data_IF_961220333629
#
_entry.id   IF_961220333629
#
_cell.length_a   1.000
_cell.length_b   1.000
_cell.length_c   1.000
_cell.angle_alpha   90.00
_cell.angle_beta   90.00
_cell.angle_gamma   90.00
#
_symmetry.space_group_name_H-M   'P 1'
#
loop_
_entity.id
_entity.type
_entity.pdbx_description
1 polymer ?
#
# COMPACT_ATOMS: atom_id res chain seq x y z
N UNK A 1 -61.52 -3.73 5.29
CA UNK A 1 -62.27 -4.91 4.32
C UNK A 1 -63.53 -4.50 4.02
N UNK A 2 -64.09 -4.81 2.61
CA UNK A 2 -63.53 -6.17 1.46
C UNK A 2 -62.39 -5.21 0.43
N UNK A 3 -61.37 -5.70 -0.25
CA UNK A 3 -61.02 -6.90 -0.94
C UNK A 3 -61.85 -7.11 -2.11
N UNK A 4 -60.68 -6.44 -3.10
CA UNK A 4 -61.27 -6.75 -4.35
C UNK A 4 -60.15 -8.02 -5.07
N UNK A 5 -60.97 -9.10 -4.75
CA UNK A 5 -59.96 -10.32 -5.00
C UNK A 5 -59.97 -10.25 -7.02
N UNK A 6 -58.65 -10.70 -7.93
CA UNK A 6 -58.51 -11.02 -9.07
C UNK A 6 -58.72 -12.35 -8.83
N UNK A 7 -59.75 -13.36 -9.74
CA UNK A 7 -59.55 -14.54 -9.96
C UNK A 7 -58.60 -15.21 -11.09
N UNK A 8 -58.14 -16.41 -10.56
CA UNK A 8 -57.10 -17.29 -11.68
C UNK A 8 -58.81 -18.05 -12.32
N UNK A 9 -58.26 -17.96 -13.52
CA UNK A 9 -58.79 -18.83 -14.59
C UNK A 9 -57.88 -19.24 -15.57
N UNK A 10 -57.73 -20.85 -14.97
CA UNK A 10 -56.92 -21.93 -15.82
C UNK A 10 -57.60 -22.48 -17.15
N UNK A 11 -57.47 -22.31 -18.22
CA UNK A 11 -58.08 -24.07 -18.88
C UNK A 11 -56.48 -24.72 -19.11
N UNK A 12 -57.24 -25.72 -18.83
CA UNK A 12 -57.28 -27.28 -19.79
C UNK A 12 -55.99 -27.55 -20.80
N UNK A 13 -54.80 -28.65 -21.22
CA UNK A 13 -54.24 -29.37 -21.46
C UNK A 13 -55.01 -31.04 -21.91
N UNK A 14 -54.96 -31.71 -22.88
CA UNK A 14 -54.11 -31.51 -23.79
C UNK A 14 -54.62 -32.48 -25.21
N UNK A 15 -54.26 -32.11 -26.50
CA UNK A 15 -54.25 -32.95 -27.54
C UNK A 15 -53.06 -33.10 -28.71
N UNK A 16 -52.34 -34.55 -28.57
CA UNK A 16 -51.27 -34.65 -28.92
C UNK A 16 -51.08 -34.43 -30.65
N UNK A 17 -50.21 -34.45 -31.07
CA UNK A 17 -48.96 -35.34 -32.26
C UNK A 17 -48.19 -34.37 -32.85
N UNK A 18 -47.10 -35.06 -33.64
CA UNK A 18 -45.54 -35.84 -32.93
C UNK A 18 -44.70 -35.28 -34.07
N UNK A 19 -43.61 -35.69 -33.22
CA UNK A 19 -42.50 -35.59 -34.19
C UNK A 19 -40.96 -34.97 -34.90
N UNK A 20 -40.18 -34.30 -34.05
CA UNK A 20 -39.10 -34.10 -34.31
C UNK A 20 -38.13 -35.10 -34.01
N UNK A 21 -36.82 -35.59 -34.88
CA UNK A 21 -35.67 -36.38 -34.24
C UNK A 21 -34.75 -36.34 -33.42
N UNK A 22 -34.27 -36.63 -32.38
CA UNK A 22 -33.11 -36.31 -31.46
C UNK A 22 -32.06 -36.29 -32.09
N UNK A 23 -31.45 -34.78 -31.72
CA UNK A 23 -30.50 -34.16 -31.80
C UNK A 23 -28.94 -35.30 -30.68
N UNK A 24 -27.69 -35.48 -31.89
CA UNK A 24 -26.73 -36.88 -31.76
C UNK A 24 -25.58 -35.67 -30.62
N UNK A 25 -25.49 -36.47 -29.38
CA UNK A 25 -24.54 -35.71 -28.85
C UNK A 25 -23.24 -36.20 -29.08
N UNK A 26 -22.23 -35.27 -29.41
CA UNK A 26 -20.78 -36.32 -30.11
C UNK A 26 -20.07 -36.93 -28.62
N UNK A 27 -19.60 -37.98 -28.36
CA UNK A 27 -19.06 -38.69 -27.08
C UNK A 27 -17.42 -37.74 -27.16
N UNK A 28 -17.36 -37.76 -25.83
CA UNK A 28 -15.62 -37.16 -25.73
C UNK A 28 -14.90 -38.41 -25.43
N UNK A 29 -14.12 -39.20 -26.35
CA UNK A 29 -12.92 -39.84 -25.58
C UNK A 29 -11.82 -38.71 -25.59
N UNK A 30 -10.55 -39.73 -24.85
CA UNK A 30 -9.54 -38.50 -24.42
C UNK A 30 -8.66 -38.83 -25.62
N UNK A 31 -7.82 -38.19 -25.52
CA UNK A 31 -6.32 -38.32 -26.59
C UNK A 31 -5.50 -37.02 -25.46
N UNK A 32 -4.68 -37.60 -24.88
CA UNK A 32 -3.21 -36.86 -24.11
C UNK A 32 -2.39 -36.68 -25.08
N UNK A 33 -2.14 -35.25 -24.99
CA UNK A 33 -0.90 -34.90 -25.63
C UNK A 33 -0.38 -33.28 -24.72
N UNK A 34 0.54 -33.05 -25.09
CA UNK A 34 1.80 -32.37 -23.97
C UNK A 34 1.24 -30.76 -23.61
N UNK A 35 1.44 -30.26 -22.45
CA UNK A 35 0.83 -29.20 -21.83
C UNK A 35 0.93 -28.26 -22.98
N UNK A 36 -0.23 -27.90 -23.22
CA UNK A 36 -0.64 -26.57 -23.63
C UNK A 36 -0.51 -25.62 -22.46
N UNK A 37 0.47 -25.14 -22.66
CA UNK A 37 0.18 -23.39 -21.52
C UNK A 37 -1.09 -22.98 -21.26
N UNK A 38 -1.73 -22.43 -19.90
CA UNK A 38 -2.59 -22.00 -19.99
C UNK A 38 -2.75 -20.71 -20.44
N UNK A 39 -4.31 -20.70 -20.71
CA UNK A 39 -4.46 -19.07 -21.18
C UNK A 39 -3.84 -18.02 -20.19
N UNK A 40 -4.00 -18.42 -19.14
CA UNK A 40 -2.95 -17.16 -18.18
C UNK A 40 -1.35 -16.91 -18.15
N UNK A 41 -0.99 -18.00 -18.65
CA UNK A 41 0.94 -17.79 -18.97
C UNK A 41 0.96 -17.53 -20.10
N UNK A 42 -0.19 -17.90 -21.39
CA UNK A 42 0.32 -17.26 -23.16
C UNK A 42 0.18 -15.91 -22.41
N UNK A 43 -0.81 -14.84 -21.46
CA UNK A 43 -0.77 -13.51 -21.16
C UNK A 43 0.43 -13.00 -21.02
N UNK A 44 0.65 -13.73 -19.67
CA UNK A 44 2.06 -13.15 -18.95
C UNK A 44 3.33 -13.29 -19.89
N UNK A 45 3.44 -14.14 -20.81
CA UNK A 45 4.60 -14.07 -21.80
C UNK A 45 4.45 -13.27 -22.65
N UNK A 46 3.41 -12.82 -23.12
CA UNK A 46 2.98 -11.90 -24.03
C UNK A 46 3.35 -10.20 -23.17
N UNK A 47 2.72 -10.27 -22.13
CA UNK A 47 3.32 -8.89 -21.39
C UNK A 47 4.88 -8.79 -21.16
N UNK A 48 5.43 -9.49 -20.81
CA UNK A 48 6.90 -9.50 -20.80
C UNK A 48 7.95 -9.91 -22.14
N UNK A 49 7.47 -10.19 -23.42
CA UNK A 49 7.77 -10.00 -24.47
C UNK A 49 7.67 -8.84 -24.95
N UNK A 50 6.51 -7.79 -24.45
CA UNK A 50 6.10 -6.55 -25.24
C UNK A 50 6.56 -5.21 -24.48
N UNK A 51 6.99 -5.98 -23.49
CA UNK A 51 8.11 -5.21 -22.45
C UNK A 51 9.48 -4.45 -23.08
N UNK A 52 9.93 -3.92 -23.66
CA UNK A 52 11.24 -3.13 -24.17
C UNK A 52 12.57 -3.88 -23.71
N UNK A 53 12.63 -5.10 -24.33
CA UNK A 53 13.86 -5.72 -24.03
C UNK A 53 15.23 -5.54 -25.13
N UNK A 54 16.29 -4.12 -24.74
CA UNK A 54 16.94 -4.08 -25.48
C UNK A 54 17.65 -3.30 -24.45
N UNK A 55 19.29 -3.56 -24.09
CA UNK A 55 20.60 -2.99 -24.14
C UNK A 55 21.14 -2.12 -23.79
N UNK A 56 19.82 -1.31 -22.47
CA UNK A 56 20.71 -0.44 -21.77
C UNK A 56 21.15 -0.27 -20.82
N UNK A 57 22.37 0.37 -20.28
CA UNK A 57 23.13 0.04 -18.84
C UNK A 57 22.29 0.41 -17.83
N UNK A 58 21.98 -0.85 -17.20
CA UNK A 58 20.97 -0.31 -15.56
C UNK A 58 19.15 -0.81 -16.01
N UNK A 59 19.08 -1.18 -17.23
CA UNK A 59 17.64 -2.10 -17.43
C UNK A 59 18.18 -3.70 -16.90
N UNK A 60 17.25 -4.28 -15.87
CA UNK A 60 17.37 -5.65 -15.89
C UNK A 60 15.87 -6.06 -16.46
N UNK A 61 15.84 -6.48 -17.54
CA UNK A 61 14.92 -7.35 -17.78
C UNK A 61 14.19 -8.61 -17.10
N UNK A 62 12.97 -8.14 -17.12
CA UNK A 62 12.79 -9.15 -16.44
C UNK A 62 13.15 -10.70 -17.42
N UNK A 63 13.54 -11.50 -16.50
CA UNK A 63 13.37 -12.93 -16.66
C UNK A 63 12.67 -13.78 -16.42
N UNK A 64 12.13 -14.72 -17.59
CA UNK A 64 11.04 -15.66 -16.69
C UNK A 64 11.17 -16.77 -15.31
N UNK A 65 12.54 -16.21 -14.86
CA UNK A 65 13.35 -16.87 -13.96
C UNK A 65 12.68 -15.95 -12.94
N UNK A 66 12.43 -14.76 -12.94
CA UNK A 66 12.34 -14.15 -11.75
C UNK A 66 10.53 -13.69 -11.46
N UNK A 67 9.71 -14.58 -12.35
CA UNK A 67 8.28 -15.03 -12.32
C UNK A 67 8.12 -16.55 -11.58
N UNK A 68 9.12 -17.50 -11.64
CA UNK A 68 8.73 -18.63 -10.80
C UNK A 68 9.08 -18.67 -9.28
N UNK A 69 8.18 -19.55 -8.94
CA UNK A 69 8.36 -19.81 -7.58
C UNK A 69 9.44 -19.89 -7.24
N UNK A 70 9.77 -19.00 -5.66
CA UNK A 70 11.69 -19.32 -5.40
C UNK A 70 11.17 -20.93 -4.44
N UNK A 71 12.61 -21.61 -4.93
CA UNK A 71 12.38 -23.06 -4.65
C UNK A 71 12.26 -23.20 -3.12
N UNK A 72 11.32 -24.26 -2.76
CA UNK A 72 11.51 -24.70 -1.28
C UNK A 72 10.12 -23.65 -0.62
N UNK A 73 9.26 -23.06 -1.28
CA UNK A 73 8.27 -22.38 -0.43
C UNK A 73 7.33 -23.53 0.37
N UNK A 74 6.67 -23.74 1.20
CA UNK A 74 6.18 -24.41 1.77
C UNK A 74 4.75 -23.85 1.85
N UNK A 75 3.91 -24.36 0.78
CA UNK A 75 2.41 -23.91 0.62
C UNK A 75 1.64 -24.32 1.22
N UNK A 76 1.91 -24.83 2.75
CA UNK A 76 0.80 -25.15 3.75
C UNK A 76 0.42 -24.18 5.16
N UNK A 77 1.72 -22.93 4.35
CA UNK A 77 2.22 -21.40 5.04
C UNK A 77 0.74 -21.19 4.67
N UNK A 78 0.69 -19.61 5.74
CA UNK A 78 -0.42 -18.82 5.32
C UNK A 78 0.04 -17.77 3.66
N UNK A 79 -1.01 -17.28 3.44
CA UNK A 79 -0.62 -16.80 1.97
C UNK A 79 -0.10 -15.58 2.33
N UNK A 80 -0.18 -14.97 3.49
CA UNK A 80 0.36 -13.89 4.01
C UNK A 80 2.46 -13.74 3.96
N UNK A 81 2.51 -14.69 4.77
CA UNK A 81 3.76 -15.38 4.58
C UNK A 81 4.66 -15.93 3.67
N UNK A 82 3.86 -16.68 2.70
CA UNK A 82 4.20 -16.91 1.05
C UNK A 82 4.33 -15.85 0.40
N UNK A 83 3.78 -14.47 1.00
CA UNK A 83 3.65 -13.86 -0.37
C UNK A 83 4.81 -12.76 0.09
N UNK A 84 5.13 -12.76 1.47
CA UNK A 84 6.19 -11.98 1.96
C UNK A 84 7.50 -12.78 1.38
N UNK A 85 7.86 -13.76 1.83
CA UNK A 85 9.32 -14.32 1.12
C UNK A 85 9.19 -14.63 0.08
N UNK A 86 8.06 -14.99 -0.96
CA UNK A 86 7.74 -15.28 -2.54
C UNK A 86 8.50 -14.16 -3.54
N UNK A 87 8.22 -12.79 -2.39
CA UNK A 87 8.15 -12.06 -3.25
C UNK A 87 9.54 -10.76 -3.09
N UNK A 88 10.18 -11.66 -1.65
CA UNK A 88 11.22 -10.58 -1.75
C UNK A 88 12.70 -10.29 -2.25
N UNK A 89 12.73 -11.33 -3.29
CA UNK A 89 13.79 -11.08 -4.07
C UNK A 89 13.38 -9.47 -5.27
N UNK A 90 11.80 -9.66 -5.87
CA UNK A 90 11.58 -8.44 -6.55
C UNK A 90 11.30 -7.31 -5.95
N UNK A 91 10.96 -7.29 -4.58
CA UNK A 91 11.09 -6.19 -3.50
C UNK A 91 12.35 -5.16 -3.70
N UNK A 92 13.47 -6.41 -3.44
CA UNK A 92 14.95 -5.78 -3.45
C UNK A 92 15.11 -5.66 -4.74
N UNK A 93 15.01 -5.53 -5.89
CA UNK A 93 15.28 -5.22 -7.46
C UNK A 93 14.70 -3.79 -7.23
N UNK A 94 13.41 -3.95 -6.81
CA UNK A 94 12.20 -2.42 -7.28
C UNK A 94 12.94 -1.54 -6.13
N UNK A 95 13.18 -1.45 -5.20
CA UNK A 95 13.81 -0.67 -4.29
C UNK A 95 15.03 0.28 -4.79
N UNK A 96 15.76 -0.87 -5.66
CA UNK A 96 17.08 -0.93 -5.85
C UNK A 96 17.41 0.31 -7.45
N UNK A 97 15.87 0.62 -7.80
CA UNK A 97 15.25 0.90 -9.22
C UNK A 97 16.15 2.46 -9.53
N UNK A 98 16.93 3.14 -10.05
CA UNK A 98 16.87 4.34 -10.17
C UNK A 98 15.99 5.54 -9.87
N UNK A 99 14.78 5.16 -10.65
CA UNK A 99 13.32 6.05 -10.62
C UNK A 99 12.91 5.67 -9.17
N UNK A 100 12.90 4.96 -8.39
CA UNK A 100 12.28 4.62 -7.25
C UNK A 100 13.70 5.12 -6.12
N UNK A 101 14.74 4.87 -6.46
CA UNK A 101 15.71 6.17 -5.57
C UNK A 101 15.70 7.47 -5.72
N UNK A 102 15.30 7.89 -6.55
CA UNK A 102 15.37 9.38 -6.88
C UNK A 102 13.46 10.05 -6.61
N UNK A 103 12.91 9.42 -6.28
CA UNK A 103 11.65 9.31 -5.57
C UNK A 103 11.82 9.26 -3.93
N UNK A 104 12.77 8.52 -3.26
CA UNK A 104 12.84 8.23 -2.16
C UNK A 104 13.87 9.31 -1.55
N UNK A 105 14.70 9.59 -2.23
CA UNK A 105 15.47 10.44 -2.19
C UNK A 105 15.14 12.01 -2.24
N UNK A 106 14.00 12.32 -2.65
CA UNK A 106 13.58 13.88 -2.98
C UNK A 106 13.76 14.42 -4.08
N UNK A 107 14.19 13.95 -4.97
CA UNK A 107 15.34 14.38 -6.73
C UNK A 107 14.31 14.65 -7.10
N UNK A 108 12.74 14.31 -7.82
CA UNK A 108 12.56 14.71 -8.46
C UNK A 108 11.87 16.43 -8.39
N UNK A 109 11.63 16.77 -9.65
CA UNK A 109 11.16 18.45 -9.66
C UNK A 109 9.43 18.39 -9.81
N UNK A 110 9.03 18.82 -9.00
CA UNK A 110 7.24 19.45 -8.60
C UNK A 110 6.45 18.53 -9.64
N UNK A 111 6.86 19.07 -11.08
CA UNK A 111 6.09 18.80 -12.29
C UNK A 111 6.29 16.98 -12.63
N UNK A 112 7.80 16.82 -12.12
CA UNK A 112 7.92 15.18 -12.80
C UNK A 112 6.94 14.42 -11.71
N UNK A 113 7.09 14.84 -9.85
CA UNK A 113 6.34 14.14 -9.14
C UNK A 113 4.89 14.09 -9.12
N UNK A 114 4.43 15.59 -10.11
CA UNK A 114 2.73 15.49 -10.32
C UNK A 114 2.45 14.47 -11.24
N UNK A 115 3.64 14.22 -12.41
CA UNK A 115 3.56 13.42 -12.93
C UNK A 115 3.44 11.63 -13.05
N UNK A 116 4.62 11.38 -11.91
CA UNK A 116 4.26 10.39 -11.20
C UNK A 116 3.36 9.86 -10.37
N UNK A 117 2.59 10.97 -9.67
CA UNK A 117 1.24 10.86 -9.08
C UNK A 117 0.08 10.59 -10.07
N UNK A 118 0.29 10.96 -11.37
CA UNK A 118 -0.54 10.94 -12.06
C UNK A 118 -0.70 9.29 -12.83
N UNK A 119 0.84 8.88 -13.45
CA UNK A 119 0.96 7.23 -13.33
C UNK A 119 0.45 6.56 -12.20
N UNK A 120 0.32 6.83 -10.90
CA UNK A 120 0.22 5.82 -9.92
C UNK A 120 -1.43 6.23 -9.89
N UNK A 121 -2.12 7.07 -10.22
CA UNK A 121 -3.36 7.63 -10.25
C UNK A 121 -4.14 6.40 -11.26
N UNK A 122 -3.58 6.44 -12.62
CA UNK A 122 -3.90 5.36 -13.26
C UNK A 122 -3.92 4.11 -13.06
N UNK A 123 -3.02 3.74 -12.43
CA UNK A 123 -2.65 2.06 -11.80
C UNK A 123 -3.80 1.87 -10.77
N UNK A 124 -3.61 2.87 -9.81
CA UNK A 124 -5.30 2.94 -8.49
C UNK A 124 -6.35 2.81 -9.06
N UNK A 125 -6.53 3.72 -9.96
CA UNK A 125 -8.24 3.57 -10.36
C UNK A 125 -8.22 2.20 -11.30
N UNK A 126 -8.10 1.81 -12.02
CA UNK A 126 -7.92 0.51 -12.63
C UNK A 126 -7.74 -0.58 -11.66
N UNK A 127 -7.40 -0.59 -10.42
CA UNK A 127 -6.92 -1.68 -9.53
C UNK A 127 -8.41 -1.04 -8.70
N UNK A 128 -8.97 -0.32 -8.22
CA UNK A 128 -10.27 -0.28 -7.29
C UNK A 128 -11.33 -0.22 -8.17
N UNK A 129 -11.30 0.05 -9.31
CA UNK A 129 -12.58 -0.36 -10.08
C UNK A 129 -12.79 -2.10 -10.06
N UNK A 130 -11.77 -2.65 -10.21
CA UNK A 130 -11.58 -4.32 -10.95
C UNK A 130 -11.91 -4.66 -8.91
N UNK A 131 -11.32 -3.94 -7.68
CA UNK A 131 -11.46 -4.51 -6.35
C UNK A 131 -13.46 -4.32 -6.36
N UNK A 132 -13.87 -3.20 -6.32
CA UNK A 132 -15.11 -2.53 -6.39
C UNK A 132 -16.12 -3.54 -6.77
N UNK A 133 -15.75 -3.66 -8.35
CA UNK A 133 -16.26 -5.18 -9.04
C UNK A 133 -16.77 -6.28 -8.24
N UNK A 134 -15.71 -6.65 -7.90
CA UNK A 134 -15.56 -8.15 -7.40
C UNK A 134 -15.58 -7.84 -5.65
N UNK A 135 -15.76 -7.03 -4.88
CA UNK A 135 -16.21 -6.63 -3.76
C UNK A 135 -16.67 -7.74 -2.83
N UNK A 136 -17.47 -8.71 -3.50
CA UNK A 136 -17.96 -9.63 -2.76
C UNK A 136 -17.40 -11.02 -3.05
N UNK A 137 -16.80 -10.90 -3.43
CA UNK A 137 -15.76 -12.21 -4.17
C UNK A 137 -15.35 -12.73 -2.85
N UNK A 138 -15.12 -13.97 -2.44
CA UNK A 138 -14.62 -14.25 -0.86
C UNK A 138 -13.35 -14.54 -0.61
N UNK A 139 -12.37 -14.08 -1.42
CA UNK A 139 -11.08 -13.75 -1.99
C UNK A 139 -10.48 -12.47 -1.52
N UNK A 140 -11.82 -11.46 -2.18
CA UNK A 140 -10.96 -10.00 -1.80
C UNK A 140 -12.03 -9.14 -0.35
N UNK A 141 -13.34 -9.70 -0.65
CA UNK A 141 -13.90 -9.25 0.08
C UNK A 141 -13.15 -9.26 2.23
N UNK A 142 -12.47 -9.77 2.41
CA UNK A 142 -11.95 -9.50 3.92
C UNK A 142 -11.04 -8.84 4.06
N UNK A 143 -10.67 -8.38 2.48
CA UNK A 143 -9.31 -7.00 2.41
C UNK A 143 -10.12 -5.48 1.89
N UNK A 144 -11.52 -6.09 1.43
CA UNK A 144 -11.96 -4.55 1.11
C UNK A 144 -12.52 -3.60 1.83
N UNK A 145 -11.80 -2.45 2.08
CA UNK A 145 -12.52 -1.44 2.68
C UNK A 145 -11.80 -0.02 1.96
N UNK A 146 -12.97 0.55 1.65
CA UNK A 146 -12.34 1.43 0.99
C UNK A 146 -11.88 2.81 0.97
N UNK A 147 -12.73 3.43 2.41
CA UNK A 147 -12.85 4.24 2.86
C UNK A 147 -11.13 4.35 3.60
N UNK A 148 -10.88 2.77 3.71
CA UNK A 148 -9.34 2.90 4.71
C UNK A 148 -8.89 2.51 3.56
N UNK A 149 -8.25 2.04 2.59
CA UNK A 149 -7.45 1.57 1.59
C UNK A 149 -7.44 2.05 -0.03
N UNK A 150 -8.41 2.59 -0.42
CA UNK A 150 -8.69 3.44 -1.92
C UNK A 150 -7.78 4.90 -2.21
N UNK A 151 -7.00 4.88 -2.89
CA UNK A 151 -6.01 5.78 -3.09
C UNK A 151 -6.23 6.93 -4.49
N UNK A 152 -6.83 6.20 -5.27
CA UNK A 152 -7.52 7.18 -6.61
C UNK A 152 -7.90 8.47 -6.14
N UNK A 153 -8.89 8.80 -5.27
CA UNK A 153 -9.64 10.44 -4.29
C UNK A 153 -8.43 10.84 -3.98
N UNK A 154 -7.43 10.45 -3.44
CA UNK A 154 -6.40 11.06 -2.40
C UNK A 154 -5.38 11.77 -3.43
N UNK A 155 -5.04 10.82 -4.34
CA UNK A 155 -4.13 10.99 -5.59
C UNK A 155 -4.62 12.17 -6.32
N UNK A 156 -5.85 12.35 -6.54
CA UNK A 156 -6.53 13.71 -7.47
C UNK A 156 -6.50 14.54 -6.74
N UNK A 157 -7.15 14.35 -5.52
CA UNK A 157 -7.12 16.23 -4.39
C UNK A 157 -5.47 16.06 -4.30
N UNK A 158 -4.48 15.37 -4.38
CA UNK A 158 -2.87 15.90 -4.28
C UNK A 158 -2.46 16.16 -5.59
N UNK A 159 -2.73 15.61 -6.70
CA UNK A 159 -2.24 16.13 -8.07
C UNK A 159 -3.27 17.62 -8.53
N UNK A 160 -4.27 18.11 -7.96
CA UNK A 160 -4.98 18.98 -8.00
C UNK A 160 -3.84 20.67 -7.49
N UNK A 161 -3.63 20.03 -5.89
CA UNK A 161 -3.40 21.06 -5.66
C UNK A 161 -1.69 20.97 -5.90
N UNK A 162 -0.76 20.01 -5.89
CA UNK A 162 0.44 20.40 -6.18
C UNK A 162 0.64 21.14 -7.92
N UNK A 163 -0.44 20.68 -8.55
CA UNK A 163 -0.34 21.83 -9.82
C UNK A 163 -0.55 22.75 -9.64
N UNK A 164 -0.83 23.80 -8.82
CA UNK A 164 -0.66 24.73 -8.16
C UNK A 164 0.33 25.59 -7.97
N UNK A 165 1.35 24.31 -7.55
CA UNK A 165 2.62 24.66 -7.13
C UNK A 165 3.59 24.43 -8.80
N UNK A 166 3.44 23.83 -9.61
CA UNK A 166 3.77 23.61 -10.77
C UNK A 166 4.27 25.27 -11.16
N UNK A 167 5.28 25.45 -11.93
CA UNK A 167 5.72 27.23 -12.61
C UNK A 167 4.41 27.27 -14.22
N UNK A 168 4.33 28.74 -14.12
CA UNK A 168 3.14 28.61 -14.76
C UNK A 168 3.02 28.01 -16.76
N UNK A 169 4.58 28.20 -16.92
CA UNK A 169 4.69 27.94 -18.39
C UNK A 169 4.57 26.80 -18.73
N UNK A 170 4.27 25.90 -17.63
CA UNK A 170 4.15 24.29 -17.77
C UNK A 170 2.41 23.99 -17.66
N UNK A 171 2.02 25.59 -17.27
CA UNK A 171 0.23 25.11 -17.20
C UNK A 171 -0.54 25.44 -18.80
N UNK A 172 0.13 24.78 -19.58
CA UNK A 172 -0.63 24.89 -21.06
C UNK A 172 -1.69 23.88 -21.13
N UNK A 173 -2.67 24.27 -21.37
CA UNK A 173 -4.04 23.28 -21.53
C UNK A 173 -3.47 22.28 -22.71
N UNK A 174 -3.87 20.63 -22.27
CA UNK A 174 -3.91 20.06 -23.46
C UNK A 174 -4.39 19.99 -24.87
N UNK A 175 -3.94 19.92 -25.79
CA UNK A 175 -4.64 20.40 -27.05
C UNK A 175 -6.44 19.50 -26.76
N UNK A 176 -6.81 20.32 -26.96
CA UNK A 176 -8.39 20.20 -27.03
C UNK A 176 -8.98 18.84 -27.83
N UNK A 177 -8.35 17.74 -27.93
CA UNK A 177 -8.78 16.35 -28.19
C UNK A 177 -9.62 15.56 -27.10
N UNK A 178 -9.77 16.20 -26.06
CA UNK A 178 -10.52 16.07 -24.69
C UNK A 178 -11.84 16.30 -24.92
N UNK A 179 -12.77 16.62 -25.87
CA UNK A 179 -14.29 16.90 -25.98
C UNK A 179 -14.96 15.34 -25.73
N UNK A 180 -15.91 15.85 -24.56
CA UNK A 180 -16.66 14.79 -24.00
C UNK A 180 -17.71 14.21 -24.97
N UNK A 181 -17.79 14.06 -26.10
CA UNK A 181 -18.36 13.51 -27.42
C UNK A 181 -17.94 12.65 -27.95
N UNK A 182 -17.20 11.90 -27.60
CA UNK A 182 -17.12 10.06 -28.78
C UNK A 182 -17.04 8.84 -27.21
N UNK A 183 -18.48 8.67 -27.89
CA UNK A 183 -19.10 7.78 -26.05
C UNK A 183 -18.89 6.17 -27.26
N UNK A 184 -18.49 6.00 -28.00
CA UNK A 184 -18.46 4.56 -28.89
C UNK A 184 -17.33 3.86 -28.96
N UNK A 185 -16.41 4.51 -28.17
CA UNK A 185 -14.79 3.61 -27.84
C UNK A 185 -14.34 3.62 -26.48
N UNK A 186 -14.64 2.30 -25.40
CA UNK A 186 -14.26 1.76 -24.39
C UNK A 186 -13.46 3.58 -23.96
N UNK A 187 -14.03 4.52 -23.26
CA UNK A 187 -13.13 5.91 -23.27
C UNK A 187 -12.91 5.69 -21.76
N UNK A 188 -11.47 5.81 -21.39
CA UNK A 188 -10.93 5.84 -20.36
C UNK A 188 -12.06 7.35 -20.08
N UNK A 189 -12.11 7.12 -18.33
CA UNK A 189 -12.89 8.48 -17.75
C UNK A 189 -11.69 9.26 -17.49
N UNK A 190 -12.45 10.54 -18.13
CA UNK A 190 -11.44 11.89 -17.65
C UNK A 190 -11.09 11.97 -16.31
N UNK A 191 -9.80 12.19 -16.32
CA UNK A 191 -9.06 12.41 -14.66
C UNK A 191 -10.24 13.83 -13.86
N UNK A 192 -9.68 13.39 -12.49
CA UNK A 192 -10.60 14.54 -11.45
C UNK A 192 -9.93 15.21 -11.19
N UNK A 193 -9.60 15.73 -12.18
CA UNK A 193 -8.09 16.81 -11.87
C UNK A 193 -7.41 17.36 -13.08
N UNK A 194 -7.56 18.73 -12.92
CA UNK A 194 -6.79 19.54 -14.38
C UNK A 194 -5.46 18.87 -15.40
N UNK A 195 -5.73 18.85 -16.25
CA UNK A 195 -4.88 18.09 -17.55
C UNK A 195 -4.15 18.99 -18.17
N UNK A 196 -3.02 19.51 -17.75
CA UNK A 196 -1.97 20.41 -18.57
C UNK A 196 -1.49 19.45 -19.86
N UNK A 197 -0.64 20.12 -20.71
CA UNK A 197 -0.18 19.41 -21.67
C UNK A 197 0.39 18.28 -21.42
N UNK A 198 1.50 18.38 -20.31
CA UNK A 198 2.86 17.76 -20.37
C UNK A 198 2.13 16.41 -19.45
N UNK A 199 1.06 16.10 -18.69
CA UNK A 199 0.33 14.98 -18.56
C UNK A 199 -0.28 13.98 -19.33
N UNK A 200 -1.04 14.87 -20.77
CA UNK A 200 -1.53 14.49 -21.67
C UNK A 200 -1.00 13.02 -22.39
N UNK A 201 -0.07 12.91 -21.89
CA UNK A 201 0.68 11.61 -22.76
C UNK A 201 0.42 10.50 -22.01
N UNK A 202 0.10 10.74 -20.57
CA UNK A 202 -0.01 9.34 -19.46
C UNK A 202 -1.67 8.98 -19.42
N UNK A 203 -2.73 10.06 -20.42
CA UNK A 203 -3.98 9.39 -20.71
C UNK A 203 -4.12 9.07 -22.18
N UNK A 204 -4.25 9.99 -22.81
CA UNK A 204 -4.19 10.00 -24.69
C UNK A 204 -3.41 8.80 -25.23
N UNK A 205 -2.18 8.61 -25.00
CA UNK A 205 -1.10 7.57 -25.20
C UNK A 205 -0.67 7.04 -23.96
N UNK A 206 -1.02 5.99 -23.52
CA UNK A 206 -0.26 5.81 -21.87
C UNK A 206 1.22 5.23 -22.59
N UNK A 207 2.33 5.63 -21.95
CA UNK A 207 3.40 4.52 -22.19
C UNK A 207 3.56 3.12 -21.72
N UNK A 208 4.10 2.53 -23.24
CA UNK A 208 3.64 1.20 -22.77
C UNK A 208 4.52 0.60 -21.67
N UNK A 209 5.55 0.70 -20.45
CA UNK A 209 5.33 0.40 -19.17
C UNK A 209 3.88 0.31 -18.61
N UNK A 210 3.50 1.64 -18.68
CA UNK A 210 2.20 2.00 -17.84
C UNK A 210 0.97 1.31 -17.96
N UNK A 211 0.93 0.71 -19.57
CA UNK A 211 -0.25 0.97 -20.58
C UNK A 211 -0.09 -0.79 -20.24
N UNK A 212 0.80 -1.34 -20.44
CA UNK A 212 0.99 -2.93 -19.44
C UNK A 212 0.62 -2.96 -18.30
N UNK A 213 0.87 -2.31 -17.37
CA UNK A 213 0.45 -2.90 -15.65
C UNK A 213 -1.77 -2.27 -15.75
N UNK A 214 -1.61 -1.25 -16.59
CA UNK A 214 -3.41 -1.01 -16.49
C UNK A 214 -4.29 -2.00 -17.41
N UNK A 215 -3.69 -2.97 -18.11
CA UNK A 215 -4.15 -3.88 -19.12
C UNK A 215 -4.20 -4.72 -18.44
N UNK A 216 -3.13 -5.94 -17.52
CA UNK A 216 -3.11 -6.33 -16.57
C UNK A 216 -4.14 -6.48 -15.73
N UNK A 217 -4.03 -5.02 -15.39
CA UNK A 217 -5.41 -5.09 -14.00
C UNK A 217 -6.81 -5.79 -14.74
N UNK A 218 -6.72 -4.86 -15.76
CA UNK A 218 -8.09 -4.71 -16.57
C UNK A 218 -7.91 -6.24 -16.98
N UNK A 219 -7.81 -7.01 -17.46
CA UNK A 219 -7.65 -8.69 -17.33
C UNK A 219 -7.85 -9.34 -16.59
N UNK A 220 -7.20 -8.86 -15.18
CA UNK A 220 -7.85 -9.55 -14.11
C UNK A 220 -9.20 -9.29 -13.80
N UNK A 221 -9.52 -8.37 -13.69
CA UNK A 221 -10.88 -8.24 -13.26
C UNK A 221 -12.03 -8.51 -14.64
N UNK A 222 -11.51 -9.02 -15.72
CA UNK A 222 -12.67 -9.27 -16.91
C UNK A 222 -13.94 -10.45 -16.60
N UNK A 223 -12.94 -10.80 -15.54
CA UNK A 223 -14.00 -12.09 -15.18
C UNK A 223 -13.89 -12.75 -13.55
N UNK A 224 -14.94 -13.42 -12.84
CA UNK A 224 -14.95 -13.66 -11.44
C UNK A 224 -14.18 -14.71 -11.31
N UNK A 225 -13.39 -15.56 -12.71
CA UNK A 225 -12.48 -16.42 -12.59
C UNK A 225 -11.00 -15.88 -12.19
N UNK A 226 -10.55 -14.70 -12.84
CA UNK A 226 -9.19 -14.41 -12.84
C UNK A 226 -9.38 -13.10 -11.89
N UNK A 227 -10.14 -12.34 -11.53
CA UNK A 227 -10.33 -11.45 -10.50
C UNK A 227 -9.86 -11.90 -8.57
N UNK A 228 -10.03 -13.10 -8.47
CA UNK A 228 -8.75 -12.88 -7.09
C UNK A 228 -7.36 -12.55 -6.84
N UNK A 229 -6.97 -12.75 -8.65
CA UNK A 229 -5.14 -12.63 -8.52
C UNK A 229 -5.65 -11.03 -8.31
N UNK A 230 -6.27 -10.20 -8.10
CA UNK A 230 -6.39 -8.62 -7.95
C UNK A 230 -5.49 -8.41 -6.60
N UNK A 231 -5.91 -9.38 -6.25
CA UNK A 231 -5.42 -9.80 -4.56
C UNK A 231 -3.94 -9.41 -4.42
N UNK A 232 -3.09 -10.08 -5.02
CA UNK A 232 -1.52 -9.79 -5.44
C UNK A 232 -1.32 -8.35 -5.55
N UNK A 233 -1.81 -7.63 -6.73
CA UNK A 233 -1.48 -6.03 -6.92
C UNK A 233 -2.11 -5.50 -5.88
N UNK A 234 -3.18 -5.73 -5.08
CA UNK A 234 -3.37 -5.27 -4.11
C UNK A 234 -2.66 -5.05 -2.70
N UNK A 235 -1.98 -5.92 -2.72
CA UNK A 235 -1.18 -6.47 -1.31
C UNK A 235 0.28 -5.96 -1.96
N UNK A 236 0.89 -5.93 -3.08
CA UNK A 236 2.03 -5.14 -3.15
C UNK A 236 2.04 -3.40 -3.04
N UNK A 237 0.56 -2.95 -3.65
CA UNK A 237 0.71 -1.71 -3.66
C UNK A 237 0.30 -1.40 -2.39
N UNK A 238 -0.42 -1.40 -1.94
CA UNK A 238 -1.41 -1.04 -0.57
C UNK A 238 -0.44 -1.48 1.02
N UNK A 239 0.53 -2.60 0.85
CA UNK A 239 1.08 -3.09 2.08
C UNK A 239 2.14 -2.50 2.14
N UNK A 240 2.91 -1.88 0.98
CA UNK A 240 3.94 -1.06 -0.12
C UNK A 240 3.86 0.19 0.83
N UNK A 241 2.84 1.09 0.43
CA UNK A 241 2.27 2.39 0.81
C UNK A 241 2.41 2.45 2.13
N UNK A 242 1.98 1.79 3.14
CA UNK A 242 1.66 1.63 4.88
C UNK A 242 3.02 1.25 5.06
N UNK A 243 4.25 0.95 4.32
CA UNK A 243 5.69 0.88 4.90
C UNK A 243 6.56 1.72 3.85
N UNK A 244 6.62 1.60 2.88
CA UNK A 244 7.83 2.43 2.22
C UNK A 244 7.57 3.93 2.36
N UNK A 245 5.87 3.60 2.23
CA UNK A 245 5.43 5.05 1.59
C UNK A 245 5.30 6.42 2.06
N UNK A 246 5.69 6.11 3.69
CA UNK A 246 5.38 6.64 4.77
C UNK A 246 7.32 7.41 4.66
N UNK A 247 7.79 7.01 4.25
CA UNK A 247 9.36 7.25 4.11
C UNK A 247 9.49 8.72 2.72
N UNK A 248 8.77 7.91 1.86
CA UNK A 248 8.29 9.28 0.76
C UNK A 248 7.86 9.89 0.99
N UNK A 249 6.48 9.95 1.89
CA UNK A 249 5.65 11.37 2.94
C UNK A 249 6.49 12.11 3.32
N UNK A 250 7.52 11.78 4.34
CA UNK A 250 8.15 13.09 4.92
C UNK A 250 9.36 13.52 3.91
N UNK A 251 9.69 12.73 2.68
CA UNK A 251 10.97 13.89 1.58
C UNK A 251 10.11 14.26 0.85
N UNK A 252 8.74 13.63 0.35
CA UNK A 252 8.34 14.96 -0.36
C UNK A 252 7.71 15.91 -0.18
N UNK A 253 7.65 16.41 1.36
CA UNK A 253 6.91 16.90 2.13
C UNK A 253 8.14 18.42 2.35
N UNK A 254 9.12 17.52 2.70
CA UNK A 254 10.82 18.48 2.42
C UNK A 254 10.93 19.32 1.41
N UNK A 255 10.67 18.22 0.63
CA UNK A 255 11.51 18.60 -1.17
C UNK A 255 10.84 20.03 -1.90
N UNK A 256 9.35 19.50 -1.56
CA UNK A 256 8.32 20.46 -2.27
C UNK A 256 7.71 21.81 -0.97
N UNK A 257 8.26 21.66 0.31
CA UNK A 257 8.04 23.18 1.12
C UNK A 257 6.77 22.60 1.74
N UNK A 258 5.91 21.32 1.92
CA UNK A 258 4.85 21.49 1.84
C UNK A 258 3.59 21.66 3.39
N UNK A 259 3.33 22.35 3.56
CA UNK A 259 2.20 22.32 4.74
C UNK A 259 1.14 21.56 4.83
N UNK A 260 0.83 21.00 5.82
CA UNK A 260 -0.40 19.90 6.22
C UNK A 260 -0.16 18.53 5.78
N UNK A 261 -1.40 18.74 4.74
CA UNK A 261 -1.39 17.13 4.59
C UNK A 261 -1.62 17.71 2.96
N UNK A 262 -2.01 18.31 2.22
CA UNK A 262 -1.91 18.55 0.78
C UNK A 262 -0.93 18.30 -0.10
N UNK A 263 -1.23 17.57 -1.00
CA UNK A 263 0.36 17.48 -1.99
C UNK A 263 0.85 16.03 -1.18
N UNK A 264 0.28 15.14 -0.13
CA UNK A 264 0.75 13.93 0.31
C UNK A 264 -0.59 13.10 0.96
N UNK A 265 -1.36 13.70 0.82
CA UNK A 265 -2.63 13.09 1.03
C UNK A 265 -2.78 11.09 0.58
N UNK A 266 -2.18 11.08 -0.28
CA UNK A 266 -1.58 9.66 -0.86
C UNK A 266 -0.77 8.59 0.31
N UNK A 267 -0.51 9.57 0.62
CA UNK A 267 0.24 8.39 2.03
C UNK A 267 -0.55 8.18 3.40
N UNK A 268 -1.79 8.79 3.49
CA UNK A 268 -2.49 8.76 4.81
C UNK A 268 -3.78 8.22 4.74
N UNK A 269 -3.29 7.16 5.79
CA UNK A 269 -4.30 6.15 5.80
C UNK A 269 -5.19 6.56 7.51
N UNK A 270 -5.93 7.35 7.27
CA UNK A 270 -6.50 8.17 8.40
C UNK A 270 -7.88 6.76 8.61
N UNK A 271 -8.17 7.01 10.29
CA UNK A 271 -9.59 5.91 10.88
C UNK A 271 -10.46 7.45 11.16
N UNK A 272 -11.64 7.20 10.83
CA UNK A 272 -12.40 8.33 11.65
C UNK A 272 -12.64 8.07 13.10
N UNK A 273 -12.36 9.57 13.78
CA UNK A 273 -12.19 9.73 15.34
C UNK A 273 -10.53 9.12 15.86
N UNK A 274 -10.24 9.66 15.25
CA UNK A 274 -8.75 9.62 16.09
C UNK A 274 -7.64 10.47 16.05
N UNK A 275 -7.07 11.32 17.32
CA UNK A 275 -6.81 12.08 17.06
C UNK A 275 -4.98 12.02 16.28
N UNK A 276 -4.45 13.04 15.73
CA UNK A 276 -3.00 12.82 14.49
C UNK A 276 -1.43 12.41 15.30
N UNK A 277 -1.19 11.99 16.19
CA UNK A 277 -0.33 11.84 16.95
C UNK A 277 0.50 11.11 16.09
N UNK A 278 1.66 11.31 16.04
CA UNK A 278 2.57 10.62 15.26
C UNK A 278 3.22 8.54 15.82
N UNK A 279 3.22 8.67 17.44
CA UNK A 279 2.85 7.21 17.94
C UNK A 279 1.89 6.56 17.24
N UNK A 280 0.84 7.20 17.75
CA UNK A 280 -0.54 6.44 17.49
C UNK A 280 -0.81 6.53 15.82
N UNK A 281 0.04 7.27 14.88
CA UNK A 281 0.04 6.43 13.39
C UNK A 281 0.98 5.29 12.88
N UNK A 282 2.11 5.52 13.41
CA UNK A 282 2.38 4.40 13.27
C UNK A 282 2.17 3.05 13.98
N UNK A 283 1.12 3.11 15.30
CA UNK A 283 0.89 1.85 15.97
C UNK A 283 -0.31 1.37 15.06
N UNK A 284 -1.53 2.33 14.07
CA UNK A 284 -2.47 2.51 13.63
C UNK A 284 -2.04 2.02 12.08
N UNK A 285 -0.86 2.19 11.68
CA UNK A 285 -0.27 1.09 10.57
C UNK A 285 0.36 0.11 10.40
N UNK A 286 0.64 0.04 11.89
CA UNK A 286 0.79 -1.21 12.00
C UNK A 286 -0.64 -2.20 12.21
N UNK A 287 -1.51 -1.85 12.97
CA UNK A 287 -2.64 -2.54 13.24
C UNK A 287 -3.79 -2.70 11.66
N UNK A 288 -3.52 -1.86 10.55
CA UNK A 288 -4.18 -1.92 9.27
C UNK A 288 -3.14 -2.99 8.67
N UNK A 289 -1.82 -2.74 8.77
CA UNK A 289 -1.42 -4.30 8.06
C UNK A 289 -1.34 -5.73 8.36
N UNK A 290 -1.39 -5.47 10.18
CA UNK A 290 -2.28 -7.34 10.10
C UNK A 290 -3.75 -7.53 10.42
N UNK A 291 -4.53 -6.37 9.97
CA UNK A 291 -5.83 -6.20 9.88
C UNK A 291 -6.20 -7.17 8.40
N UNK A 292 -5.28 -6.45 6.92
CA UNK A 292 -5.08 -6.75 6.01
C UNK A 292 -4.20 -8.49 5.70
N UNK A 293 -3.27 -8.45 6.75
CA UNK A 293 -2.44 -9.76 6.39
C UNK A 293 -3.85 -10.96 6.99
N UNK A 294 -4.60 -10.87 8.25
CA UNK A 294 -5.62 -11.44 8.27
C UNK A 294 -6.53 -11.96 6.95
N UNK A 295 -7.07 -10.95 7.05
CA UNK A 295 -8.05 -11.14 5.88
C UNK A 295 -7.29 -11.60 4.57
N UNK A 296 -6.25 -11.47 3.87
CA UNK A 296 -6.00 -12.49 3.19
C UNK A 296 -5.77 -13.74 3.31
N UNK A 297 -5.39 -14.30 4.40
CA UNK A 297 -5.09 -15.33 5.16
C UNK A 297 -6.88 -16.13 5.20
N UNK A 298 -7.46 -15.56 5.73
CA UNK A 298 -9.05 -15.71 5.73
C UNK A 298 -9.54 -15.69 4.19
N UNK A 299 -9.46 -14.91 2.95
CA UNK A 299 -9.96 -15.54 2.03
C UNK A 299 -9.15 -16.15 1.05
N UNK A 300 -8.27 -16.75 1.21
CA UNK A 300 -7.07 -17.81 0.34
C UNK A 300 -7.32 -18.68 1.21
N UNK A 301 -7.35 -19.20 2.55
CA UNK A 301 -7.44 -20.22 2.94
C UNK A 301 -6.50 -21.10 2.87
N UNK A 302 -6.74 -22.31 2.46
CA UNK A 302 -5.79 -23.49 2.25
C UNK A 302 -5.49 -23.41 0.82
N UNK A 303 -6.16 -23.40 -0.09
CA UNK A 303 -6.04 -23.51 -1.44
C UNK A 303 -4.78 -23.49 -2.14
N UNK A 304 -3.59 -24.46 -2.69
CA UNK A 304 -2.31 -24.41 -2.60
C UNK A 304 -2.40 -23.81 -4.01
N UNK A 305 -3.35 -24.00 -5.07
CA UNK A 305 -3.15 -23.21 -6.26
C UNK A 305 -3.41 -22.15 -6.45
N UNK A 306 -4.24 -21.97 -5.75
CA UNK A 306 -4.53 -20.02 -5.73
C UNK A 306 -3.25 -19.18 -5.11
N UNK A 307 -2.75 -20.08 -3.96
CA UNK A 307 -1.46 -19.75 -3.12
C UNK A 307 -0.22 -19.33 -4.06
N UNK A 308 -0.31 -20.23 -4.83
CA UNK A 308 0.88 -20.51 -5.94
C UNK A 308 0.78 -19.54 -6.77
N UNK A 309 -0.73 -19.26 -7.87
CA UNK A 309 -0.73 -18.37 -8.46
C UNK A 309 -0.79 -16.88 -7.81
N UNK A 310 -1.14 -16.42 -6.45
CA UNK A 310 -1.05 -15.30 -5.89
C UNK A 310 0.31 -14.89 -6.07
N UNK A 311 1.13 -15.86 -5.37
CA UNK A 311 2.78 -15.68 -5.66
C UNK A 311 4.19 -15.33 -6.38
N UNK A 312 2.74 -16.16 -8.14
CA UNK A 312 3.33 -15.64 -9.33
C UNK A 312 2.98 -14.09 -9.51
N UNK A 313 1.53 -13.69 -9.64
CA UNK A 313 0.82 -12.93 -9.83
C UNK A 313 1.62 -11.97 -8.31
N UNK A 314 1.81 -11.66 -7.48
CA UNK A 314 2.45 -10.91 -6.92
C UNK A 314 4.00 -10.30 -7.41
N UNK A 315 4.81 -11.57 -7.64
CA UNK A 315 6.30 -11.12 -8.20
C UNK A 315 6.23 -10.47 -10.13
N UNK A 316 4.77 -10.61 -10.57
CA UNK A 316 4.41 -9.80 -12.07
C UNK A 316 3.88 -8.52 -11.53
N UNK A 317 3.48 -8.33 -10.61
CA UNK A 317 3.20 -6.97 -10.00
C UNK A 317 4.32 -6.10 -9.65
N UNK A 318 4.86 -6.65 -8.66
CA UNK A 318 6.69 -6.00 -8.50
C UNK A 318 7.28 -5.73 -9.76
N UNK A 319 7.15 -7.02 -10.73
CA UNK A 319 8.02 -6.58 -11.76
C UNK A 319 6.97 -5.42 -12.99
N UNK A 320 5.88 -5.51 -12.52
CA UNK A 320 4.90 -4.08 -13.86
C UNK A 320 5.37 -2.95 -12.61
N UNK A 321 5.44 -3.07 -11.58
CA UNK A 321 6.00 -1.88 -10.80
C UNK A 321 7.12 -1.18 -10.93
N UNK A 322 8.44 -1.98 -11.69
CA UNK A 322 9.32 -1.32 -11.45
C UNK A 322 9.47 -1.23 -12.85
N UNK A 323 9.13 -1.48 -13.63
CA UNK A 323 8.50 -1.06 -15.06
C UNK A 323 8.14 0.50 -14.93
N UNK A 324 6.81 1.23 -14.08
CA UNK A 324 6.51 2.31 -14.15
C UNK A 324 7.99 3.26 -13.49
N UNK A 325 8.51 2.45 -12.78
CA UNK A 325 9.66 3.61 -12.26
C UNK A 325 10.83 4.06 -13.35
N UNK A 326 10.34 3.24 -14.49
CA UNK A 326 11.57 3.61 -15.63
C UNK A 326 11.14 4.89 -16.43
N UNK A 327 9.56 5.16 -16.33
CA UNK A 327 8.91 6.38 -17.10
C UNK A 327 9.29 7.64 -15.70
N UNK A 328 10.12 7.50 -15.11
CA UNK A 328 10.35 8.54 -13.69
C UNK A 328 11.34 9.11 -14.76
N UNK A 329 11.83 10.30 -14.74
CA UNK A 329 12.76 10.99 -15.59
C UNK A 329 13.18 12.01 -14.59
N UNK A 330 14.29 11.97 -13.35
CA UNK A 330 15.17 12.91 -12.79
C UNK A 330 15.81 13.67 -13.61
N UNK A 331 15.95 15.22 -13.56
CA UNK A 331 16.67 16.20 -14.51
C UNK A 331 18.05 16.10 -14.16
N UNK A 332 18.48 15.62 -15.71
CA UNK A 332 20.38 15.73 -15.68
C UNK A 332 20.93 16.90 -14.84
N UNK A 333 21.17 17.05 -13.89
CA UNK A 333 22.56 18.22 -13.14
C UNK A 333 21.68 19.14 -12.51
N UNK A 334 20.43 19.31 -11.75
CA UNK A 334 19.77 20.17 -10.91
C UNK A 334 20.09 19.68 -9.46
N UNK A 335 20.74 18.91 -8.94
CA UNK A 335 21.45 18.00 -7.69
C UNK A 335 22.64 17.88 -8.05
N UNK A 336 23.80 18.89 -7.27
CA UNK A 336 24.86 18.29 -7.39
C UNK A 336 25.34 17.02 -7.10
N UNK A 337 26.37 16.51 -7.39
CA UNK A 337 26.72 14.92 -7.08
C UNK A 337 26.63 14.98 -5.80
N UNK A 338 26.06 13.97 -5.16
CA UNK A 338 25.77 14.09 -3.84
C UNK A 338 26.74 12.83 -3.89
N UNK A 339 28.45 13.05 -3.03
CA UNK A 339 29.57 12.46 -3.12
C UNK A 339 28.75 11.11 -2.64
N UNK A 340 29.01 9.85 -3.11
CA UNK A 340 28.46 8.38 -3.08
C UNK A 340 28.77 7.95 -1.36
N UNK A 341 27.30 8.57 -0.99
CA UNK A 341 27.17 8.09 0.09
C UNK A 341 27.57 6.62 -0.04
N UNK A 342 28.00 5.90 0.99
CA UNK A 342 28.22 4.15 0.99
C UNK A 342 27.24 3.97 0.80
N UNK A 343 27.30 2.76 -0.54
CA UNK A 343 26.27 2.52 -1.22
C UNK A 343 25.11 1.67 -0.47
N UNK A 344 25.39 1.56 0.66
CA UNK A 344 24.20 0.92 1.62
C UNK A 344 23.04 1.71 1.32
N UNK A 345 22.20 0.31 1.15
CA UNK A 345 20.86 0.19 0.26
C UNK A 345 20.24 1.26 1.68
N UNK A 346 18.76 2.04 1.51
CA UNK A 346 18.27 2.73 2.51
C UNK A 346 17.43 1.68 3.38
N UNK A 347 17.06 0.48 2.84
CA UNK A 347 17.34 -0.98 3.76
C UNK A 347 17.95 -1.15 4.07
N UNK A 348 19.29 -1.70 3.95
CA UNK A 348 20.27 -2.33 4.66
C UNK A 348 20.85 -1.34 5.85
N UNK A 349 20.61 -0.33 5.82
CA UNK A 349 20.79 0.99 6.79
C UNK A 349 19.83 0.58 7.76
N UNK A 350 18.80 0.94 7.41
CA UNK A 350 17.99 0.63 8.26
C UNK A 350 17.81 -1.14 9.21
N UNK A 351 18.41 -2.19 8.07
CA UNK A 351 18.15 -3.32 8.76
C UNK A 351 19.71 -3.24 9.74
N UNK A 352 20.85 -2.75 9.11
CA UNK A 352 21.57 -2.94 10.28
C UNK A 352 21.42 -2.16 11.75
N UNK A 353 20.64 -0.88 11.24
CA UNK A 353 20.16 -0.14 12.24
C UNK A 353 19.09 -0.82 13.40
N UNK A 354 18.33 -2.12 12.75
CA UNK A 354 17.73 -2.76 13.74
C UNK A 354 18.31 -3.63 13.85
N UNK A 355 18.89 -4.37 13.34
CA UNK A 355 20.03 -5.34 13.72
C UNK A 355 21.05 -4.96 15.14
N UNK A 356 21.35 -3.38 15.11
CA UNK A 356 22.47 -2.96 16.17
C UNK A 356 21.46 -2.66 17.33
N UNK A 357 20.25 -2.30 16.79
CA UNK A 357 18.95 -1.13 17.90
C UNK A 357 18.62 -2.99 19.09
N UNK A 358 18.63 -4.28 18.09
CA UNK A 358 18.57 -5.41 18.93
C UNK A 358 19.39 -6.13 19.74
N UNK A 359 21.28 -5.97 18.79
CA UNK A 359 22.36 -6.28 19.30
C UNK A 359 22.47 -5.50 21.11
N UNK A 360 22.64 -4.08 20.74
CA UNK A 360 22.21 -2.78 22.29
C UNK A 360 21.14 -3.47 22.98
N UNK A 361 19.67 -4.10 22.46
CA UNK A 361 18.87 -4.56 23.26
C UNK A 361 19.30 -5.87 24.54
N UNK A 362 20.03 -7.07 23.57
CA UNK A 362 20.85 -7.70 24.13
C UNK A 362 21.29 -7.90 25.12
N UNK A 363 22.57 -6.72 25.03
CA UNK A 363 23.57 -6.53 25.62
C UNK A 363 23.13 -5.22 26.93
N UNK A 364 21.76 -5.25 26.97
CA UNK A 364 21.46 -4.08 28.22
C UNK A 364 21.47 -5.09 29.05
N UNK A 365 21.77 -5.46 30.21
CA UNK A 365 21.33 -6.08 31.42
C UNK A 365 19.98 -6.40 31.94
N UNK A 366 19.08 -7.24 32.02
CA UNK A 366 17.85 -7.69 32.27
C UNK A 366 18.07 -7.31 33.66
N UNK A 367 18.10 -5.99 33.71
CA UNK A 367 17.86 -5.24 35.87
C UNK A 367 16.36 -6.15 35.89
N UNK A 368 15.93 -7.45 35.96
CA UNK A 368 15.39 -7.85 37.06
C UNK A 368 15.09 -7.35 38.36
N UNK A 369 15.06 -6.60 38.34
CA UNK A 369 14.62 -6.58 40.44
C UNK A 369 14.39 -8.05 40.79
N UNK A 370 14.71 -8.10 41.54
CA UNK A 370 14.73 -9.63 42.04
C UNK A 370 13.27 -9.12 42.78
N UNK A 371 12.06 -10.09 43.18
CA UNK A 371 10.78 -10.31 43.91
C UNK A 371 10.97 -9.96 45.53
N UNK A 372 12.01 -9.82 45.63
CA UNK A 372 12.29 -8.90 46.65
C UNK A 372 12.38 -7.59 47.02
N UNK A 373 13.12 -7.23 46.03
CA UNK A 373 13.47 -5.62 45.66
C UNK A 373 12.28 -5.33 45.19
N UNK A 374 11.28 -5.53 44.64
CA UNK A 374 9.69 -5.09 44.24
C UNK A 374 8.76 -5.12 45.39
N UNK A 375 8.68 -6.08 46.30
CA UNK A 375 8.14 -6.02 47.85
C UNK A 375 8.43 -5.19 48.55
N UNK A 376 10.47 -4.77 48.45
CA UNK A 376 10.68 -3.72 49.45
C UNK A 376 10.25 -2.28 48.79
N UNK A 377 10.66 -2.33 47.81
CA UNK A 377 10.02 -0.88 46.79
C UNK A 377 8.49 -0.55 47.52
N UNK A 378 7.49 -1.30 46.94
CA UNK A 378 5.98 -1.36 46.99
C UNK A 378 5.98 -0.94 48.74
N UNK A 379 6.85 -1.94 49.53
CA UNK A 379 6.76 -1.32 51.35
C UNK A 379 6.92 0.12 51.16
N UNK A 380 8.09 0.13 51.11
CA UNK A 380 8.17 1.90 51.36
C UNK A 380 7.96 2.94 50.54
N UNK A 381 6.51 2.30 49.00
CA UNK A 381 5.67 3.59 48.51
C UNK A 381 4.59 3.05 49.27
N UNK A 382 4.03 2.47 49.85
CA UNK A 382 2.87 2.55 50.62
C UNK A 382 3.30 3.06 52.26
N UNK A 383 4.02 2.90 53.01
CA UNK A 383 4.76 3.80 54.25
C UNK A 383 4.77 5.19 53.49
N UNK A 384 5.67 5.70 52.50
CA UNK A 384 5.27 7.48 52.17
C UNK A 384 3.96 7.59 51.91
N UNK A 385 3.23 6.88 51.50
CA UNK A 385 1.35 6.77 51.07
C UNK A 385 0.98 7.14 52.52
N UNK A 386 1.20 6.63 53.20
CA UNK A 386 0.36 6.85 54.67
C UNK A 386 0.92 7.98 55.29
N UNK A 387 2.44 7.80 55.31
CA UNK A 387 3.12 9.29 56.39
C UNK A 387 2.52 10.14 54.91
N UNK A 388 2.10 10.62 53.89
CA UNK A 388 1.66 11.47 53.45
C UNK A 388 0.13 11.84 53.77
N UNK A 389 -0.75 10.67 53.50
CA UNK A 389 -2.02 10.79 54.22
C UNK A 389 -2.48 10.88 55.70
N UNK A 390 -1.27 10.93 56.32
CA UNK A 390 -1.24 11.36 58.02
C UNK A 390 -0.63 12.78 57.99
N UNK A 391 0.31 13.28 57.38
CA UNK A 391 0.88 15.11 57.41
C UNK A 391 -0.56 15.84 56.38
N UNK A 392 -0.68 15.07 55.53
CA UNK A 392 -2.13 15.86 54.86
C UNK A 392 -3.44 15.94 55.54
N UNK A 393 -3.54 14.64 56.45
CA UNK A 393 -4.67 15.15 57.71
C UNK A 393 -4.04 16.00 58.42
N UNK A 394 -2.92 16.27 59.00
CA UNK A 394 -2.15 17.07 60.64
C UNK A 394 -2.09 18.40 60.17
N UNK A 395 -1.90 18.83 58.31
CA UNK A 395 -1.92 20.29 57.59
C UNK A 395 -3.17 20.72 57.34
N UNK A 396 -4.42 20.23 57.12
CA UNK A 396 -5.75 20.74 57.38
C UNK A 396 -5.72 21.77 58.11
N UNK A 397 -5.13 21.94 59.52
CA UNK A 397 -5.51 22.72 60.17
C UNK A 397 -4.64 24.35 60.67
N UNK A 398 -3.62 24.22 60.39
CA UNK A 398 -2.89 25.15 60.96
C UNK A 398 -1.10 25.85 59.90
N UNK A 399 -1.52 25.98 58.46
CA UNK A 399 -0.45 26.24 57.77
C UNK A 399 -0.52 28.23 57.64
N UNK A 400 -1.87 28.98 58.75
CA UNK A 400 -1.05 30.24 58.55
C UNK A 400 0.03 30.88 59.02
N UNK A 401 0.72 29.78 59.92
CA UNK A 401 1.37 30.58 61.02
C UNK A 401 3.71 30.12 61.14
N UNK A 402 3.43 29.23 60.47
CA UNK A 402 5.05 28.58 59.68
C UNK A 402 5.95 29.36 57.99
N UNK A 403 5.13 30.26 57.80
CA UNK A 403 5.58 31.49 56.73
C UNK A 403 6.42 32.83 56.88
N UNK A 404 6.15 32.80 58.29
CA UNK A 404 6.82 33.97 58.81
C UNK A 404 8.04 33.37 59.39
N UNK A 405 8.29 32.49 60.00
CA UNK A 405 9.21 32.02 60.73
C UNK A 405 10.81 31.82 60.46
N UNK A 406 10.37 31.49 59.09
CA UNK A 406 12.06 31.21 58.23
C UNK A 406 12.06 32.34 57.21
N UNK A 407 12.79 33.34 57.61
CA UNK A 407 13.29 34.75 57.19
C UNK A 407 14.70 33.96 56.23
N UNK A 408 15.25 34.80 55.55
CA UNK A 408 16.01 34.70 54.41
C UNK A 408 17.35 33.87 54.80
N UNK A 409 17.82 32.84 54.29
CA UNK A 409 19.30 32.54 53.87
C UNK A 409 19.27 30.82 54.08
N UNK A 410 18.95 30.42 52.35
CA UNK A 410 19.38 29.07 51.85
C UNK A 410 18.90 28.56 50.56
N UNK A 411 18.79 29.60 49.91
CA UNK A 411 18.58 29.21 48.06
C UNK A 411 20.04 29.12 47.48
N UNK A 412 20.83 28.93 48.22
CA UNK A 412 22.52 28.51 47.76
C UNK A 412 22.69 26.99 47.77
N UNK A 413 21.90 26.29 47.85
CA UNK A 413 22.48 24.79 47.58
C UNK A 413 22.15 24.08 47.12
N UNK A 414 21.00 23.86 46.58
CA UNK A 414 20.49 22.16 46.00
C UNK A 414 20.86 22.25 44.16
N UNK A 415 21.01 23.04 43.58
CA UNK A 415 21.56 23.47 42.47
C UNK A 415 22.60 22.51 41.26
N UNK A 416 23.70 21.76 42.61
CA UNK A 416 24.98 21.43 42.07
C UNK A 416 25.33 19.85 41.98
N UNK A 417 23.99 19.22 41.89
CA UNK A 417 24.52 17.63 42.00
C UNK A 417 23.66 16.85 40.88
N UNK A 418 23.53 17.32 39.48
CA UNK A 418 22.81 16.86 38.41
C UNK A 418 23.07 16.82 36.70
N UNK A 419 24.90 16.91 36.87
CA UNK A 419 25.24 16.73 35.94
C UNK A 419 26.86 15.90 36.08
N UNK A 420 26.46 14.55 35.99
CA UNK A 420 27.45 13.81 35.85
C UNK A 420 26.67 12.60 35.24
#
# INVERSE_FOLDING_TARGET
MPDRQLHIDLPASPTTTPGTPPVQTPSFKSNSSPPTLSPSQVTVSNIVESLPHHSTPGYNSLTVEDMDLPEGLDLNEEISDLLREGTKRAHMKAGDHKGAMALVRGELDIAEYVRWLAILWRVYDALELGLAEYASNPVLAPTFDPLLLSRSSALAKDITHLLTLVPRKLHTPAPSGYTSTDRTTSATPLPPFPLPAFLDPIFSAPPQPLKAYIDRLRELAASSETAPSLLAHAYVRYLGDLSGGQVIRARVKKAYKLEGDDGVRFFLFPREGEDGGTEGEKKRLGEIKDWYRRGMNEGVGDDKALKELLVKEANLAFALNTHIFSLILPEPGLVPPIAPAPQMRYYERMALEKAEKARVAALKPKTGRTLTEHVEFFGWFVIAALIGVLLSRLTEGQLGSWIDLMGTKTVGGFIGRFQK
#
